data_IF_044635332565
#
_entry.id   IF_044635332565
#
_cell.length_a   1.000
_cell.length_b   1.000
_cell.length_c   1.000
_cell.angle_alpha   90.00
_cell.angle_beta   90.00
_cell.angle_gamma   90.00
#
_symmetry.space_group_name_H-M   'P 1'
#
loop_
_entity.id
_entity.type
_entity.pdbx_description
1 polymer ?
#
# COMPACT_ATOMS: atom_id res chain seq x y z
N UNK A 1 15.14 -19.11 28.86
CA UNK A 1 13.81 -19.26 28.04
C UNK A 1 14.36 -18.24 26.65
N UNK A 2 14.34 -19.04 25.86
CA UNK A 2 14.57 -17.67 24.62
C UNK A 2 13.06 -17.21 24.37
N UNK A 3 12.82 -16.12 23.61
CA UNK A 3 11.91 -15.40 23.56
C UNK A 3 12.07 -15.54 21.89
N UNK A 4 11.22 -16.81 21.30
CA UNK A 4 11.10 -16.50 19.97
C UNK A 4 10.32 -15.74 19.76
N UNK A 5 10.74 -14.22 18.69
CA UNK A 5 10.20 -13.41 18.62
C UNK A 5 8.90 -14.27 17.76
N UNK A 6 7.61 -13.26 17.70
CA UNK A 6 6.40 -14.15 17.18
C UNK A 6 6.73 -13.67 15.67
N UNK A 7 7.12 -14.69 15.16
CA UNK A 7 7.33 -14.62 13.39
C UNK A 7 5.44 -14.52 12.96
N UNK A 8 5.02 -13.62 12.93
CA UNK A 8 3.74 -13.89 12.43
C UNK A 8 3.20 -15.03 11.68
N UNK A 9 2.16 -15.57 12.17
CA UNK A 9 2.34 -17.30 11.69
C UNK A 9 1.42 -16.43 10.22
N UNK A 10 1.85 -17.54 9.18
CA UNK A 10 0.74 -17.42 7.52
C UNK A 10 -0.37 -17.46 7.84
N UNK A 11 -0.74 -16.74 7.22
CA UNK A 11 -2.40 -16.65 7.33
C UNK A 11 -3.01 -18.71 6.72
N UNK A 12 -4.14 -18.88 7.39
CA UNK A 12 -4.41 -19.99 7.09
C UNK A 12 -5.34 -20.08 5.65
N UNK A 13 -5.56 -20.74 4.99
CA UNK A 13 -6.59 -20.74 3.72
C UNK A 13 -7.62 -20.29 4.20
N UNK A 14 -8.01 -20.71 5.42
CA UNK A 14 -9.86 -20.11 5.77
C UNK A 14 -9.82 -18.57 6.16
N UNK A 15 -8.51 -17.90 6.65
CA UNK A 15 -8.44 -16.54 6.58
C UNK A 15 -8.07 -15.53 5.46
N UNK A 16 -7.41 -16.54 4.40
CA UNK A 16 -7.31 -16.28 2.94
C UNK A 16 -8.30 -15.94 2.24
N UNK A 17 -9.61 -16.55 2.51
CA UNK A 17 -10.28 -16.99 2.26
C UNK A 17 -11.67 -16.07 2.79
N UNK A 18 -11.49 -15.35 4.05
CA UNK A 18 -12.46 -14.75 4.42
C UNK A 18 -11.92 -13.26 3.88
N UNK A 19 -10.30 -13.01 4.44
CA UNK A 19 -10.47 -12.16 3.38
C UNK A 19 -10.73 -12.03 1.81
N UNK A 20 -10.51 -12.86 0.80
CA UNK A 20 -10.70 -12.60 -0.34
C UNK A 20 -12.45 -12.08 -0.90
N UNK A 21 -13.27 -13.00 0.16
CA UNK A 21 -14.52 -12.80 0.53
C UNK A 21 -14.91 -11.25 0.80
N UNK A 22 -14.10 -10.62 1.85
CA UNK A 22 -14.67 -8.93 2.08
C UNK A 22 -14.11 -8.55 1.20
N UNK A 23 -12.92 -8.55 0.58
CA UNK A 23 -12.00 -7.49 -0.81
C UNK A 23 -13.16 -7.78 -1.86
N UNK A 24 -13.54 -8.39 -2.43
CA UNK A 24 -14.77 -8.51 -3.59
C UNK A 24 -15.83 -8.77 -3.17
N UNK A 25 -16.53 -8.10 -1.99
CA UNK A 25 -17.75 -8.07 -0.57
C UNK A 25 -18.61 -6.24 -1.40
N UNK A 26 -19.67 -5.93 -1.53
CA UNK A 26 -20.46 -4.76 -1.29
C UNK A 26 -19.55 -3.96 -0.29
N UNK A 27 -19.48 -4.32 0.88
CA UNK A 27 -18.51 -3.47 1.83
C UNK A 27 -17.56 -2.70 1.39
N UNK A 28 -16.90 -3.29 -0.05
CA UNK A 28 -15.47 -2.35 -0.23
C UNK A 28 -15.69 -1.66 -1.54
N UNK A 29 -15.14 -0.83 -1.77
CA UNK A 29 -15.16 -0.35 -3.11
C UNK A 29 -15.12 -1.04 -4.24
N UNK A 30 -15.45 -0.47 -5.64
CA UNK A 30 -15.46 -1.13 -6.75
C UNK A 30 -14.13 -1.42 -7.13
N UNK A 31 -13.26 -0.10 -7.10
CA UNK A 31 -11.73 -0.26 -7.44
C UNK A 31 -10.68 -0.90 -6.06
N UNK A 32 -11.81 -1.90 -5.44
CA UNK A 32 -10.96 -2.39 -4.17
C UNK A 32 -9.95 -3.49 -5.00
N UNK A 33 -8.82 -3.92 -4.55
CA UNK A 33 -7.97 -5.34 -5.04
C UNK A 33 -8.63 -6.36 -4.39
N UNK A 34 -8.52 -7.26 -5.45
CA UNK A 34 -8.87 -8.48 -4.87
C UNK A 34 -7.88 -9.51 -4.35
N UNK A 35 -7.70 -10.33 -3.76
CA UNK A 35 -6.91 -11.28 -3.35
C UNK A 35 -5.50 -11.47 -3.91
N UNK A 36 -5.97 -11.35 -5.40
CA UNK A 36 -4.45 -11.85 -6.06
C UNK A 36 -3.62 -10.54 -6.54
N UNK A 37 -4.80 -9.33 -6.90
CA UNK A 37 -4.03 -7.88 -6.73
C UNK A 37 -3.21 -7.57 -5.75
N UNK A 38 -3.75 -8.05 -4.34
CA UNK A 38 -3.29 -7.39 -3.38
C UNK A 38 -1.86 -7.95 -2.90
N UNK A 39 -1.72 -9.18 -3.53
CA UNK A 39 -0.40 -10.23 -3.65
C UNK A 39 0.27 -9.53 -4.50
N UNK A 40 0.30 -9.00 -5.43
CA UNK A 40 1.10 -8.70 -6.26
C UNK A 40 1.34 -7.35 -6.18
N UNK A 41 0.49 -6.20 -5.95
CA UNK A 41 0.77 -5.05 -4.95
C UNK A 41 1.99 -5.35 -3.94
N UNK A 42 1.62 -6.19 -3.11
CA UNK A 42 2.40 -6.15 -1.54
C UNK A 42 4.22 -7.08 -2.00
N UNK A 43 4.30 -8.11 -3.14
CA UNK A 43 5.14 -8.45 -3.62
C UNK A 43 5.67 -7.94 -4.39
N UNK A 44 5.30 -6.64 -4.90
CA UNK A 44 5.94 -5.68 -5.63
C UNK A 44 6.77 -4.60 -4.60
N UNK A 45 5.75 -4.07 -3.02
CA UNK A 45 6.23 -3.30 -1.89
C UNK A 45 7.55 -3.95 -1.57
N UNK A 46 7.76 -5.36 -1.03
CA UNK A 46 8.25 -6.49 -0.70
C UNK A 46 9.72 -6.32 -1.41
N UNK A 47 9.15 -6.44 -2.84
CA UNK A 47 10.77 -6.86 -3.71
C UNK A 47 11.47 -5.34 -4.15
N UNK A 48 10.58 -4.18 -4.04
CA UNK A 48 10.97 -3.31 -5.07
C UNK A 48 11.67 -2.24 -4.32
N UNK A 49 11.99 -0.85 -5.13
CA UNK A 49 12.81 0.12 -4.48
C UNK A 49 11.81 0.90 -3.01
N UNK A 50 10.42 0.83 -3.35
CA UNK A 50 10.00 1.70 -2.31
C UNK A 50 9.70 1.16 -1.00
N UNK A 51 9.44 1.95 -0.24
CA UNK A 51 9.27 1.61 1.30
C UNK A 51 8.16 1.95 1.43
N UNK A 52 6.49 1.66 1.95
CA UNK A 52 5.44 2.03 1.78
C UNK A 52 5.18 1.56 3.64
N UNK A 53 4.27 2.30 3.93
CA UNK A 53 3.45 2.90 5.15
C UNK A 53 2.84 1.76 5.34
N UNK A 54 2.39 0.97 6.28
CA UNK A 54 0.90 -0.29 5.74
C UNK A 54 -0.40 0.82 6.11
N UNK A 55 0.05 2.25 6.36
CA UNK A 55 -1.72 2.78 6.94
C UNK A 55 -1.51 3.60 5.16
N UNK A 56 -0.47 3.76 4.26
CA UNK A 56 -0.40 4.45 2.87
C UNK A 56 -1.02 3.08 1.92
N UNK A 57 -0.29 2.24 2.18
CA UNK A 57 -0.38 0.38 1.28
C UNK A 57 -1.97 0.36 1.45
N UNK A 58 -2.86 0.41 2.62
CA UNK A 58 -4.08 0.39 2.84
C UNK A 58 -4.86 0.91 2.03
N UNK A 59 -4.47 2.31 1.93
CA UNK A 59 -5.65 3.37 1.51
C UNK A 59 -5.97 2.54 -0.98
N UNK A 60 -4.43 2.07 -1.13
CA UNK A 60 -3.91 1.25 -2.67
C UNK A 60 -4.66 -0.01 -2.31
N UNK A 61 -5.02 -0.72 -1.79
CA UNK A 61 -5.62 -2.17 -1.20
C UNK A 61 -7.02 -1.68 -1.47
N UNK A 62 -7.70 -0.66 -0.74
CA UNK A 62 -9.06 -0.10 -1.21
C UNK A 62 -9.57 0.30 -2.34
N UNK A 63 -8.96 0.84 -2.55
CA UNK A 63 -8.98 1.65 -3.92
C UNK A 63 -7.47 1.60 -5.37
N UNK A 64 -7.66 1.14 -5.92
CA UNK A 64 -6.58 0.67 -6.76
C UNK A 64 -6.44 1.61 -7.54
N UNK A 65 -7.35 2.50 -7.87
CA UNK A 65 -7.25 3.75 -8.69
C UNK A 65 -6.71 4.76 -8.20
N UNK A 66 -6.88 5.65 -7.01
CA UNK A 66 -6.80 6.50 -6.34
C UNK A 66 -6.22 6.67 -5.47
N UNK A 67 -6.86 5.80 -4.41
CA UNK A 67 -6.00 5.50 -3.04
C UNK A 67 -7.10 6.41 -1.99
N UNK A 68 -8.56 6.94 -2.55
CA UNK A 68 -9.08 7.69 -1.92
C UNK A 68 -10.36 7.30 -1.46
N UNK A 69 -11.14 6.33 -1.82
CA UNK A 69 -12.05 5.46 -1.33
C UNK A 69 -11.42 4.33 -0.27
N UNK A 70 -12.75 4.11 1.09
CA UNK A 70 -12.43 2.97 2.05
C UNK A 70 -13.41 2.39 2.30
N UNK A 71 -13.60 1.01 2.49
CA UNK A 71 -14.33 0.07 3.30
C UNK A 71 -15.42 0.49 3.99
N UNK A 72 -16.95 0.16 3.99
CA UNK A 72 -17.37 0.15 4.76
C UNK A 72 -17.64 -1.24 5.93
N UNK A 73 -17.22 -1.10 6.76
CA UNK A 73 -17.80 -2.11 7.92
C UNK A 73 -18.59 -1.74 8.68
N UNK A 74 -19.19 -3.28 9.61
CA UNK A 74 -20.33 -3.51 10.11
C UNK A 74 -20.02 -3.29 11.37
N UNK A 75 -18.34 -3.01 12.25
CA UNK A 75 -18.20 -2.75 13.13
C UNK A 75 -16.45 -2.40 13.67
N UNK A 76 -15.81 -1.47 14.43
CA UNK A 76 -14.80 -1.12 14.54
C UNK A 76 -14.02 -3.35 14.87
N UNK A 77 -14.90 -4.05 15.35
CA UNK A 77 -13.81 -5.31 15.67
C UNK A 77 -13.78 -5.96 14.47
N UNK A 78 -14.47 -5.62 13.28
CA UNK A 78 -14.27 -6.26 12.04
C UNK A 78 -13.06 -5.45 11.24
N UNK A 79 -13.13 -3.96 11.47
CA UNK A 79 -12.76 -3.60 10.62
C UNK A 79 -11.05 -4.05 11.14
N UNK A 80 -10.87 -3.70 12.39
CA UNK A 80 -9.78 -3.97 13.42
C UNK A 80 -8.73 -5.67 12.88
N UNK A 81 -9.97 -6.53 12.85
CA UNK A 81 -10.05 -7.85 12.26
C UNK A 81 -9.08 -7.66 11.05
N UNK A 82 -9.75 -7.48 9.92
CA UNK A 82 -9.08 -7.53 8.38
C UNK A 82 -7.78 -6.63 8.58
N UNK A 83 -7.50 -5.34 8.69
CA UNK A 83 -6.40 -4.90 9.02
C UNK A 83 -5.32 -5.49 9.71
N UNK A 84 -5.56 -6.04 10.76
CA UNK A 84 -4.67 -7.34 10.98
C UNK A 84 -4.19 -8.71 9.66
N UNK A 85 -5.46 -9.06 9.23
CA UNK A 85 -4.92 -10.00 8.13
C UNK A 85 -4.71 -9.17 7.08
N UNK A 86 -4.44 -8.24 6.60
CA UNK A 86 -3.64 -7.50 5.75
C UNK A 86 -2.45 -7.64 6.25
N UNK A 87 -2.22 -6.62 7.36
CA UNK A 87 -0.83 -6.82 7.86
C UNK A 87 -0.30 -8.02 8.29
N UNK A 88 -0.52 -9.20 8.87
CA UNK A 88 0.31 -10.17 8.55
C UNK A 88 0.81 -10.92 7.54
N UNK A 89 -0.20 -10.64 6.34
CA UNK A 89 -0.14 -10.98 4.92
C UNK A 89 1.35 -10.26 4.56
N UNK A 90 0.77 -8.79 4.63
CA UNK A 90 2.27 -8.37 4.21
C UNK A 90 3.15 -8.58 4.99
N UNK A 91 3.26 -9.06 6.32
CA UNK A 91 4.45 -9.24 6.95
C UNK A 91 5.63 -11.03 6.37
N UNK A 92 4.45 -11.67 6.37
CA UNK A 92 4.42 -12.68 5.44
C UNK A 92 4.94 -13.10 4.56
N UNK A 93 4.79 -11.78 3.16
CA UNK A 93 5.10 -12.15 1.87
C UNK A 93 6.40 -11.30 1.88
N UNK A 94 7.11 -10.15 3.30
CA UNK A 94 8.17 -9.47 3.22
C UNK A 94 9.03 -10.28 4.32
N UNK A 95 8.72 -11.26 4.91
CA UNK A 95 9.28 -12.28 5.39
C UNK A 95 9.82 -13.38 4.37
N UNK A 96 9.25 -13.61 3.62
CA UNK A 96 9.39 -15.10 3.03
C UNK A 96 10.64 -14.23 2.06
N UNK A 97 10.55 -13.32 1.36
CA UNK A 97 11.38 -12.80 0.42
C UNK A 97 12.41 -12.62 1.31
N UNK A 98 12.31 -12.07 2.45
CA UNK A 98 13.90 -11.52 2.87
C UNK A 98 14.45 -13.10 3.26
N UNK A 99 14.03 -13.96 4.25
CA UNK A 99 14.39 -15.14 4.95
C UNK A 99 14.24 -16.07 3.76
N UNK A 100 13.54 -16.46 3.32
CA UNK A 100 13.37 -17.97 2.94
C UNK A 100 12.69 -17.80 1.05
N UNK A 101 13.77 -16.74 -0.10
CA UNK A 101 13.30 -16.19 -1.23
C UNK A 101 13.17 -17.15 -2.11
N UNK A 102 13.69 -18.73 -2.17
CA UNK A 102 13.24 -19.68 -3.12
C UNK A 102 12.46 -20.45 -2.81
N UNK A 103 11.26 -20.23 -1.47
CA UNK A 103 10.17 -20.48 -1.01
C UNK A 103 9.15 -19.71 -1.54
N UNK A 104 9.50 -18.39 -2.16
CA UNK A 104 8.41 -17.35 -2.61
C UNK A 104 7.66 -17.72 -3.57
N UNK A 105 6.45 -17.85 -3.53
CA UNK A 105 5.32 -18.37 -4.63
C UNK A 105 3.99 -17.01 -4.95
N UNK A 106 3.76 -16.43 -5.88
CA UNK A 106 2.92 -15.60 -6.25
C UNK A 106 1.33 -16.08 -6.13
N UNK A 107 0.54 -15.47 -5.56
CA UNK A 107 -0.99 -15.63 -5.10
C UNK A 107 -1.33 -15.78 -6.34
N UNK A 108 -1.63 -16.79 -6.98
CA UNK A 108 -2.27 -16.59 -8.47
C UNK A 108 -3.98 -17.25 -8.29
N UNK A 109 -4.86 -16.72 -8.42
CA UNK A 109 -6.28 -17.55 -8.14
C UNK A 109 -6.28 -18.82 -9.91
N UNK A 110 -7.20 -19.69 -9.40
CA UNK A 110 -7.36 -20.71 -10.52
C UNK A 110 -8.70 -20.41 -11.28
N UNK A 111 -8.70 -20.74 -12.57
CA UNK A 111 -10.07 -21.06 -13.50
C UNK A 111 -10.12 -22.06 -13.90
N UNK A 112 -10.67 -22.83 -13.84
CA UNK A 112 -11.06 -24.19 -14.94
C UNK A 112 -11.61 -24.16 -16.26
N UNK A 113 -10.54 -24.16 -16.61
CA UNK A 113 -10.66 -24.59 -18.78
C UNK A 113 -10.72 -26.22 -18.83
N UNK A 114 -11.68 -26.76 -19.69
CA UNK A 114 -11.98 -27.86 -19.83
C UNK A 114 -11.35 -29.01 -19.00
N UNK A 115 -11.96 -28.43 -17.96
CA UNK A 115 -11.60 -29.11 -16.76
C UNK A 115 -10.11 -29.54 -15.94
N UNK A 116 -9.42 -28.61 -16.53
CA UNK A 116 -7.61 -28.37 -15.89
C UNK A 116 -7.86 -26.99 -15.16
N UNK A 117 -7.06 -26.86 -14.45
CA UNK A 117 -7.42 -25.70 -13.18
C UNK A 117 -6.07 -24.90 -14.27
N UNK A 118 -6.29 -23.70 -14.81
CA UNK A 118 -5.39 -22.79 -14.90
C UNK A 118 -5.07 -21.38 -14.01
N UNK A 119 -3.92 -20.83 -13.82
CA UNK A 119 -3.59 -20.10 -13.39
C UNK A 119 -4.05 -18.66 -13.99
N UNK A 120 -4.71 -17.50 -13.02
CA UNK A 120 -5.17 -16.18 -13.69
C UNK A 120 -4.00 -14.96 -13.08
N UNK A 121 -3.21 -15.03 -14.10
CA UNK A 121 -2.12 -14.12 -14.01
C UNK A 121 -2.37 -12.42 -13.79
N UNK A 122 -3.25 -11.90 -14.49
CA UNK A 122 -3.43 -10.98 -15.18
C UNK A 122 -4.04 -9.96 -13.72
N UNK A 123 -4.85 -10.46 -12.75
CA UNK A 123 -5.09 -9.68 -11.55
C UNK A 123 -3.48 -9.47 -10.89
N UNK A 124 -3.04 -9.88 -10.79
CA UNK A 124 -1.16 -10.48 -9.78
C UNK A 124 -0.45 -9.35 -10.48
N UNK A 125 -0.66 -9.65 -11.91
CA UNK A 125 0.41 -8.31 -12.69
C UNK A 125 -0.30 -7.23 -12.53
N UNK A 126 -1.77 -6.94 -12.63
CA UNK A 126 -2.02 -5.46 -12.40
C UNK A 126 -1.64 -5.09 -11.04
N UNK A 127 -1.85 -5.74 -10.11
CA UNK A 127 -1.57 -5.70 -8.79
C UNK A 127 -0.03 -4.78 -8.67
N UNK A 128 1.17 -5.80 -8.81
CA UNK A 128 2.81 -5.41 -9.29
C UNK A 128 2.51 -3.98 -9.82
N UNK A 129 2.07 -3.84 -11.03
CA UNK A 129 2.47 -2.61 -12.04
C UNK A 129 1.62 -1.47 -11.42
N UNK A 130 0.51 -1.39 -10.57
CA UNK A 130 -0.15 -0.65 -9.51
C UNK A 130 0.84 0.17 -8.67
N UNK A 131 1.40 -0.51 -7.76
CA UNK A 131 2.42 -0.64 -7.38
C UNK A 131 3.70 0.49 -8.04
N UNK A 132 4.42 -0.52 -8.99
CA UNK A 132 5.36 0.74 -9.66
C UNK A 132 4.95 1.70 -10.51
N UNK A 133 3.16 2.29 -10.80
CA UNK A 133 2.49 2.90 -11.39
C UNK A 133 2.88 4.32 -10.02
N UNK A 134 3.10 4.16 -9.04
CA UNK A 134 3.21 5.20 -7.77
C UNK A 134 4.40 5.78 -8.34
N UNK A 135 5.31 4.90 -8.58
CA UNK A 135 6.87 6.06 -8.38
C UNK A 135 7.30 5.24 -10.09
N UNK A 136 7.32 5.46 -10.56
CA UNK A 136 7.74 4.81 -12.28
C UNK A 136 9.02 5.68 -12.35
N UNK A 137 9.69 6.22 -11.88
CA UNK A 137 11.32 6.53 -11.45
C UNK A 137 12.20 6.17 -10.74
N UNK A 138 11.61 5.49 -9.85
CA UNK A 138 12.31 4.54 -9.14
C UNK A 138 12.40 3.13 -9.77
N UNK A 139 11.62 2.65 -10.50
CA UNK A 139 11.56 1.69 -10.93
C UNK A 139 12.26 1.61 -12.41
N UNK A 140 12.66 2.66 -12.86
CA UNK A 140 12.62 2.61 -14.73
C UNK A 140 14.50 2.50 -14.50
N UNK A 141 15.37 2.83 -13.77
CA UNK A 141 16.87 2.23 -14.17
C UNK A 141 16.88 0.49 -14.30
N UNK A 142 15.81 -0.07 -13.07
CA UNK A 142 16.49 -1.68 -13.27
C UNK A 142 15.22 -2.05 -14.40
N UNK A 143 13.85 -1.21 -14.97
CA UNK A 143 13.45 -2.06 -16.10
C UNK A 143 13.88 -1.84 -17.31
N UNK A 144 15.12 -0.65 -16.93
CA UNK A 144 16.00 -0.68 -18.18
C UNK A 144 16.74 -1.46 -18.65
N UNK A 145 17.43 -1.90 -16.95
CA UNK A 145 18.90 -2.98 -17.14
C UNK A 145 18.20 -4.04 -17.04
N UNK A 146 16.77 -4.97 -16.55
CA UNK A 146 16.78 -5.86 -17.07
C UNK A 146 15.06 -6.15 -17.43
N UNK A 147 14.60 -5.94 -18.54
CA UNK A 147 13.17 -6.08 -18.62
C UNK A 147 12.97 -7.44 -19.05
N UNK A 148 13.53 -8.15 -19.06
CA UNK A 148 13.09 -9.30 -19.02
C UNK A 148 12.29 -10.31 -17.90
N UNK A 149 12.65 -9.32 -16.38
CA UNK A 149 12.42 -9.94 -15.25
C UNK A 149 10.79 -8.99 -15.17
N UNK A 150 10.46 -7.81 -15.96
CA UNK A 150 9.14 -7.34 -16.01
C UNK A 150 8.21 -7.91 -17.08
N UNK A 151 8.86 -8.23 -18.43
CA UNK A 151 8.33 -9.06 -19.29
C UNK A 151 6.74 -9.66 -19.18
N UNK A 152 6.43 -10.34 -18.19
CA UNK A 152 5.02 -11.13 -17.87
C UNK A 152 4.68 -10.28 -17.06
N UNK A 153 4.80 -9.27 -16.16
CA UNK A 153 3.60 -8.25 -15.14
C UNK A 153 3.54 -7.41 -16.09
N UNK A 154 4.51 -6.71 -17.29
CA UNK A 154 4.08 -5.86 -18.17
C UNK A 154 3.05 -6.35 -19.23
N UNK A 155 3.07 -7.51 -19.67
CA UNK A 155 2.37 -8.09 -20.74
C UNK A 155 1.41 -8.52 -20.50
N UNK A 156 0.59 -8.69 -18.55
CA UNK A 156 -0.58 -8.92 -18.33
C UNK A 156 -1.05 -8.15 -17.37
N UNK A 157 -0.16 -6.95 -16.74
CA UNK A 157 -0.69 -5.79 -16.10
C UNK A 157 -0.53 -4.79 -16.71
N UNK A 158 -0.85 -4.14 -17.98
CA UNK A 158 -0.53 -3.17 -18.62
C UNK A 158 -1.66 -3.37 -19.88
N UNK A 159 -2.82 -1.75 -20.19
CA UNK A 159 -3.33 -2.38 -21.56
C UNK A 159 -2.31 -1.98 -22.64
N UNK A 160 -1.18 -1.68 -22.97
CA UNK A 160 -0.63 -2.29 -24.10
C UNK A 160 0.14 -3.84 -23.96
N UNK A 161 0.12 -3.77 -22.94
CA UNK A 161 0.44 -5.71 -23.25
C UNK A 161 -0.88 -6.59 -23.07
N UNK A 162 -1.83 -6.14 -22.58
CA UNK A 162 -3.36 -7.06 -23.26
C UNK A 162 -3.56 -6.70 -24.36
N UNK A 163 -3.20 -5.51 -25.44
CA UNK A 163 -3.47 -5.61 -27.08
C UNK A 163 -1.81 -6.43 -27.65
N UNK A 164 -0.94 -6.85 -26.95
CA UNK A 164 0.13 -7.61 -27.45
C UNK A 164 -1.08 -9.53 -27.34
N UNK A 165 -1.13 -9.39 -26.12
CA UNK A 165 -1.84 -10.81 -25.74
C UNK A 165 -3.28 -11.11 -26.92
N UNK A 166 -3.57 -10.28 -27.14
CA UNK A 166 -5.05 -10.41 -27.87
C UNK A 166 -4.32 -10.89 -29.38
N UNK A 167 -3.02 -10.37 -29.79
CA UNK A 167 -2.12 -10.72 -30.96
C UNK A 167 -1.43 -11.51 -31.02
N UNK A 168 -1.26 -12.35 -29.64
CA UNK A 168 -0.85 -13.82 -29.51
C UNK A 168 -1.77 -14.78 -29.40
N UNK A 169 -0.87 -16.03 -29.61
CA UNK A 169 -1.82 -17.12 -29.56
C UNK A 169 -1.21 -18.18 -29.05
N UNK A 170 -1.01 -17.98 -27.35
CA UNK A 170 -0.53 -18.65 -26.77
C UNK A 170 -1.14 -19.89 -26.39
N UNK A 171 -0.33 -20.64 -26.11
CA UNK A 171 -1.15 -22.14 -25.33
C UNK A 171 -1.21 -22.07 -24.43
N UNK A 172 -1.99 -23.67 -23.85
CA UNK A 172 -2.09 -23.19 -22.08
C UNK A 172 -0.86 -23.37 -21.74
N UNK A 173 0.22 -24.43 -22.15
CA UNK A 173 1.42 -24.42 -21.86
C UNK A 173 2.21 -23.64 -21.99
N UNK A 174 2.22 -22.27 -23.01
CA UNK A 174 2.77 -21.37 -22.87
C UNK A 174 2.52 -20.54 -21.58
N UNK A 175 1.20 -20.27 -21.59
CA UNK A 175 0.36 -19.71 -20.51
C UNK A 175 1.07 -19.98 -19.00
N UNK A 176 1.17 -21.29 -18.75
CA UNK A 176 1.45 -22.13 -17.50
C UNK A 176 2.87 -21.40 -17.65
N UNK A 177 3.92 -21.44 -18.33
CA UNK A 177 5.37 -20.95 -18.66
C UNK A 177 5.37 -19.62 -17.78
N UNK A 178 4.78 -19.06 -18.50
CA UNK A 178 4.68 -17.78 -18.04
C UNK A 178 4.51 -17.35 -16.32
N UNK A 179 3.02 -18.28 -16.22
CA UNK A 179 2.70 -18.10 -14.59
C UNK A 179 4.30 -18.43 -13.80
N UNK A 180 4.50 -19.44 -14.34
CA UNK A 180 5.72 -19.78 -13.43
C UNK A 180 6.90 -19.05 -12.95
N UNK A 181 7.16 -18.22 -13.98
CA UNK A 181 8.70 -16.87 -14.62
C UNK A 181 8.08 -16.12 -13.21
N UNK A 182 7.02 -16.14 -13.07
CA UNK A 182 6.70 -14.61 -12.07
C UNK A 182 7.50 -15.01 -10.74
N UNK A 183 7.56 -15.94 -10.02
CA UNK A 183 8.03 -16.28 -9.00
C UNK A 183 10.00 -15.88 -9.33
N UNK A 184 10.45 -16.28 -10.18
CA UNK A 184 12.30 -16.39 -10.39
C UNK A 184 12.01 -14.50 -10.90
N UNK A 185 11.10 -13.70 -11.13
CA UNK A 185 11.23 -12.73 -11.58
C UNK A 185 11.46 -11.40 -10.56
N UNK A 186 10.52 -11.96 -9.88
CA UNK A 186 10.21 -11.35 -8.04
C UNK A 186 11.33 -11.28 -7.20
N UNK A 187 12.07 -12.76 -7.29
CA UNK A 187 13.46 -12.86 -6.40
C UNK A 187 14.63 -12.53 -6.97
N UNK A 188 14.52 -12.22 -8.76
CA UNK A 188 15.67 -11.27 -9.28
C UNK A 188 15.62 -10.14 -8.95
N UNK A 189 14.15 -8.99 -8.37
CA UNK A 189 14.14 -7.83 -8.47
C UNK A 189 14.45 -8.09 -7.09
N UNK A 190 13.86 -8.76 -6.16
CA UNK A 190 14.49 -8.25 -4.75
C UNK A 190 15.51 -8.22 -4.40
N UNK A 191 16.58 -9.64 -4.84
CA UNK A 191 18.14 -9.58 -4.58
C UNK A 191 18.96 -8.52 -5.34
N UNK A 192 18.23 -7.98 -6.24
CA UNK A 192 18.98 -6.74 -7.19
C UNK A 192 18.69 -5.36 -5.97
N UNK A 193 17.46 -4.67 -5.57
CA UNK A 193 17.16 -4.03 -4.29
C UNK A 193 17.72 -4.27 -3.20
N UNK A 194 17.82 -5.45 -2.68
CA UNK A 194 18.08 -5.53 -1.20
C UNK A 194 19.92 -5.31 -1.34
N UNK A 195 20.12 -5.84 -2.55
CA UNK A 195 21.88 -5.30 -2.52
C UNK A 195 22.22 -3.61 -2.70
N UNK A 196 21.04 -3.32 -3.80
CA UNK A 196 21.31 -1.67 -3.45
C UNK A 196 21.13 -1.25 -1.93
N UNK A 197 20.19 -1.43 -1.59
CA UNK A 197 19.98 -1.20 0.02
C UNK A 197 21.03 -1.46 0.76
N UNK A 198 22.06 -2.65 0.88
CA UNK A 198 22.97 -2.63 1.38
C UNK A 198 24.00 -1.77 1.37
N UNK A 199 24.10 -1.92 -0.24
CA UNK A 199 25.42 -0.21 -0.64
C UNK A 199 24.73 0.93 -0.30
N UNK A 200 23.77 1.41 0.08
CA UNK A 200 23.14 2.63 0.48
C UNK A 200 23.86 2.74 1.84
N UNK A 201 23.29 1.60 2.88
CA UNK A 201 23.15 1.56 3.85
C UNK A 201 25.23 1.59 4.46
N UNK A 202 25.79 1.04 3.81
CA UNK A 202 27.27 0.81 3.83
C UNK A 202 28.00 2.58 3.56
N UNK A 203 27.62 3.15 2.86
CA UNK A 203 28.00 4.33 2.47
C UNK A 203 27.03 5.76 3.28
N UNK A 204 26.16 4.91 4.41
CA UNK A 204 25.53 6.02 5.33
C UNK A 204 24.49 6.80 4.67
N UNK A 205 24.30 6.14 3.57
CA UNK A 205 23.22 6.87 2.89
C UNK A 205 21.86 5.70 3.44
N UNK A 206 20.57 6.90 3.38
CA UNK A 206 19.56 6.38 3.74
C UNK A 206 18.37 5.89 2.47
N UNK A 207 17.89 4.47 2.58
CA UNK A 207 17.19 4.53 1.85
C UNK A 207 15.92 5.13 1.85
N UNK A 208 15.67 5.35 0.58
CA UNK A 208 14.67 6.66 0.53
C UNK A 208 13.33 5.59 1.02
N UNK A 209 12.33 6.22 1.87
CA UNK A 209 11.30 5.85 2.27
C UNK A 209 10.31 6.50 1.32
N UNK A 210 9.53 6.25 0.32
CA UNK A 210 8.20 7.08 -0.29
C UNK A 210 7.39 7.43 0.15
N UNK A 211 7.27 8.57 0.67
CA UNK A 211 6.73 9.31 1.66
C UNK A 211 6.40 10.63 1.54
N UNK A 212 8.09 11.26 1.77
CA UNK A 212 8.18 12.65 1.76
C UNK A 212 8.51 12.71 0.50
N UNK A 213 7.36 13.31 -0.52
CA UNK A 213 7.22 14.25 -0.95
C UNK A 213 7.92 15.44 0.13
N UNK A 214 8.92 15.95 -0.77
CA UNK A 214 9.11 17.11 -0.26
C UNK A 214 7.87 18.03 -0.34
N UNK A 215 7.29 18.97 0.75
CA UNK A 215 6.38 19.22 1.06
C UNK A 215 6.26 20.09 -0.13
N UNK A 216 5.11 19.99 -1.06
CA UNK A 216 4.59 21.03 -2.38
C UNK A 216 4.55 21.85 -1.56
N UNK A 217 5.29 22.79 -1.62
CA UNK A 217 5.09 24.59 -1.10
C UNK A 217 4.19 25.13 -1.71
N UNK A 218 3.07 24.64 -1.42
CA UNK A 218 1.62 25.06 -2.04
C UNK A 218 2.08 26.79 -1.84
N UNK A 219 1.89 27.34 -3.69
CA UNK A 219 1.83 28.61 -3.40
C UNK A 219 0.99 29.27 -2.39
N UNK A 220 1.16 30.19 -1.75
CA UNK A 220 0.68 30.31 -0.40
C UNK A 220 -0.84 30.65 -0.49
N UNK A 221 -1.86 30.07 0.44
CA UNK A 221 -3.53 29.91 -0.64
C UNK A 221 -3.54 31.59 -0.79
N UNK A 222 -4.05 31.72 -1.84
CA UNK A 222 -4.52 33.19 -2.00
C UNK A 222 -5.82 33.21 -1.23
N UNK A 223 -6.42 33.99 -0.26
CA UNK A 223 -7.19 34.93 0.23
C UNK A 223 -7.90 35.01 -0.30
N UNK A 224 -9.67 35.03 -0.42
CA UNK A 224 -10.81 35.14 -0.88
C UNK A 224 -10.75 36.67 -1.14
N UNK A 225 -10.06 37.35 -0.35
CA UNK A 225 -10.24 38.86 0.22
C UNK A 225 -8.88 39.46 -1.14
N UNK A 226 -7.63 38.75 -1.08
CA UNK A 226 -6.73 38.92 -1.96
C UNK A 226 -6.61 39.52 -3.46
N UNK A 227 -6.28 40.44 -3.96
CA UNK A 227 -5.69 40.64 -5.21
C UNK A 227 -5.53 39.20 -6.45
N UNK A 228 -6.34 39.14 -7.14
CA UNK A 228 -6.48 37.82 -8.19
C UNK A 228 -4.81 37.97 -8.78
N UNK A 229 -4.00 37.05 -8.92
CA UNK A 229 -2.51 37.00 -9.81
C UNK A 229 -2.50 36.79 -11.15
N UNK A 230 -3.74 36.80 -11.75
CA UNK A 230 -4.07 37.37 -12.87
C UNK A 230 -3.83 38.82 -13.51
N UNK A 231 -2.93 39.51 -12.43
CA UNK A 231 -3.15 41.01 -12.72
C UNK A 231 -4.45 42.04 -13.05
N UNK A 232 -5.70 41.30 -13.06
CA UNK A 232 -6.86 41.89 -12.95
C UNK A 232 -7.60 43.51 -12.04
N UNK A 233 -6.08 42.87 -11.17
CA UNK A 233 -6.44 44.12 -9.98
C UNK A 233 -8.20 43.79 -9.38
N UNK A 234 -8.67 43.08 -9.37
CA UNK A 234 -9.66 42.06 -8.74
C UNK A 234 -8.99 41.43 -7.74
N UNK A 235 -10.32 41.24 -6.68
CA UNK A 235 -10.04 40.40 -5.74
C UNK A 235 -10.60 39.23 -6.04
N UNK A 236 -10.07 37.96 -5.36
CA UNK A 236 -9.50 36.32 -5.97
C UNK A 236 -11.12 36.28 -6.15
N UNK A 237 -11.91 36.48 -5.11
CA UNK A 237 -13.56 35.88 -4.69
C UNK A 237 -14.01 36.45 -5.75
N UNK A 238 -14.04 37.55 -6.69
CA UNK A 238 -14.59 38.55 -7.87
C UNK A 238 -13.72 38.10 -9.42
N UNK A 239 -12.64 37.10 -9.39
CA UNK A 239 -12.43 36.98 -10.59
C UNK A 239 -11.91 34.92 -10.82
N UNK A 240 -11.12 34.77 -10.40
CA UNK A 240 -10.60 33.38 -10.49
C UNK A 240 -11.44 32.33 -9.41
N UNK A 241 -11.81 32.60 -8.42
CA UNK A 241 -12.56 32.52 -7.33
C UNK A 241 -14.05 32.46 -7.51
N UNK A 242 -14.30 33.35 -8.18
CA UNK A 242 -16.01 33.46 -8.47
C UNK A 242 -16.62 31.53 -8.47
N UNK A 243 -17.42 30.76 -7.90
CA UNK A 243 -17.81 29.85 -8.26
C UNK A 243 -18.62 30.77 -9.53
N UNK A 244 -19.14 30.37 -10.39
CA UNK A 244 -20.23 30.12 -11.69
C UNK A 244 -21.03 29.97 -10.92
N UNK A 245 -22.34 30.40 -10.50
CA UNK A 245 -23.32 29.63 -10.32
C UNK A 245 -24.01 29.45 -11.74
N UNK A 246 -24.18 28.52 -12.48
CA UNK A 246 -24.87 27.77 -13.32
C UNK A 246 -26.52 27.76 -12.85
N UNK A 247 -27.21 28.65 -12.63
CA UNK A 247 -28.72 28.76 -12.97
C UNK A 247 -29.04 28.60 -14.03
N UNK A 248 -29.72 27.42 -14.23
CA UNK A 248 -30.93 27.15 -15.04
C UNK A 248 -30.74 27.04 -16.96
N UNK A 249 -31.18 26.00 -17.55
CA UNK A 249 -31.61 25.62 -18.28
C UNK A 249 -32.59 24.56 -17.72
N UNK A 250 -33.66 24.39 -18.13
CA UNK A 250 -34.73 23.12 -17.41
C UNK A 250 -34.94 22.16 -18.42
N UNK A 251 -35.11 20.89 -18.13
CA UNK A 251 -35.90 19.95 -19.01
C UNK A 251 -36.59 19.44 -17.56
N UNK A 252 -37.92 19.17 -17.36
CA UNK A 252 -39.00 18.78 -16.82
C UNK A 252 -38.73 17.29 -17.52
N UNK A 253 -38.71 16.25 -16.26
CA UNK A 253 -39.80 14.95 -16.43
C UNK A 253 -39.33 14.27 -15.42
N UNK A 254 -40.24 13.99 -14.85
CA UNK A 254 -40.76 12.84 -13.66
C UNK A 254 -39.69 12.63 -12.23
N UNK A 255 -40.86 13.23 -10.97
CA UNK A 255 -40.88 12.11 -9.58
C UNK A 255 -41.28 10.73 -9.50
N UNK A 256 -40.48 10.42 -9.02
CA UNK A 256 -41.13 9.13 -8.13
C UNK A 256 -39.71 9.00 -6.44
N UNK A 257 -40.80 9.31 -5.78
CA UNK A 257 -40.93 9.60 -4.39
C UNK A 257 -40.05 8.18 -3.90
N UNK A 258 -38.96 8.68 -3.09
CA UNK A 258 -38.55 8.40 -2.22
C UNK A 258 -37.95 8.61 -0.50
N UNK A 259 -39.11 8.76 0.23
CA UNK A 259 -39.16 9.58 1.46
C UNK A 259 -37.88 8.86 2.81
N UNK A 260 -36.96 9.42 2.42
CA UNK A 260 -36.37 9.99 3.88
C UNK A 260 -36.23 8.87 4.83
N UNK A 261 -34.87 7.75 4.75
CA UNK A 261 -34.67 7.83 6.75
C UNK A 261 -33.76 8.04 6.95
N UNK A 262 -33.57 8.70 7.53
CA UNK A 262 -32.40 9.40 8.18
C UNK A 262 -31.90 8.40 8.48
N UNK A 263 -30.66 8.23 7.99
CA UNK A 263 -29.28 7.42 8.67
C UNK A 263 -28.60 8.13 9.41
N UNK A 264 -27.81 8.45 10.56
CA UNK A 264 -27.17 9.20 11.22
C UNK A 264 -25.67 9.06 10.29
N UNK A 265 -25.54 10.12 9.08
CA UNK A 265 -24.29 9.72 8.81
C UNK A 265 -23.47 10.43 9.92
N UNK A 266 -22.54 9.16 10.11
CA UNK A 266 -21.02 9.77 10.80
C UNK A 266 -20.13 9.57 9.65
N UNK A 267 -19.66 10.88 9.48
CA UNK A 267 -18.92 11.77 8.99
C UNK A 267 -17.31 11.02 9.30
N UNK A 268 -17.01 9.38 8.70
CA UNK A 268 -15.85 9.25 8.16
C UNK A 268 -14.90 9.75 7.88
N UNK A 269 -13.94 10.68 8.47
CA UNK A 269 -13.09 11.60 7.75
C UNK A 269 -12.17 10.73 7.10
N UNK A 270 -11.88 10.78 5.56
CA UNK A 270 -12.00 9.50 4.43
C UNK A 270 -10.79 9.30 4.57
N UNK A 271 -9.82 9.63 5.91
CA UNK A 271 -8.28 9.53 6.13
C UNK A 271 -7.97 8.77 7.22
N UNK A 272 -7.09 8.51 7.67
CA UNK A 272 -6.12 8.55 9.03
C UNK A 272 -5.66 9.78 8.73
N UNK A 273 -6.19 11.10 9.84
CA UNK A 273 -5.40 12.03 9.91
C UNK A 273 -4.03 11.53 10.87
N UNK A 274 -3.07 11.84 10.10
CA UNK A 274 -1.25 11.40 10.31
C UNK A 274 -0.62 12.75 11.17
N UNK A 275 -0.31 11.96 12.67
CA UNK A 275 0.12 13.25 13.71
C UNK A 275 0.98 14.14 13.31
N UNK A 276 1.37 15.36 13.60
CA UNK A 276 2.74 16.03 13.09
C UNK A 276 3.86 15.47 14.05
N UNK A 277 3.74 14.15 14.30
CA UNK A 277 4.85 13.48 15.93
C UNK A 277 5.36 12.16 15.20
N UNK A 278 4.64 11.91 14.08
CA UNK A 278 5.36 11.09 13.32
C UNK A 278 7.00 11.31 13.20
N UNK A 279 7.68 10.57 13.07
CA UNK A 279 8.97 10.89 12.83
C UNK A 279 9.90 9.50 12.87
N UNK A 280 10.88 9.92 12.18
CA UNK A 280 12.05 8.65 12.11
C UNK A 280 12.63 8.59 13.42
N UNK A 281 13.50 7.84 13.88
CA UNK A 281 13.84 7.34 14.87
C UNK A 281 15.50 6.23 14.55
N UNK A 282 17.11 7.09 14.60
CA UNK A 282 17.71 6.16 14.46
C UNK A 282 18.56 5.98 15.96
N UNK A 283 18.89 5.00 16.10
CA UNK A 283 19.71 4.38 17.00
C UNK A 283 20.88 3.26 16.31
N UNK A 284 22.34 3.90 16.66
CA UNK A 284 23.61 3.32 15.95
C UNK A 284 22.91 3.21 14.60
N UNK A 285 23.26 2.25 13.87
CA UNK A 285 23.17 1.31 12.64
C UNK A 285 21.68 1.12 12.06
N UNK A 286 20.69 1.21 13.02
CA UNK A 286 19.35 1.10 12.69
C UNK A 286 18.26 2.24 12.83
N UNK A 287 17.37 2.09 11.74
CA UNK A 287 16.43 3.11 11.82
C UNK A 287 15.04 2.58 12.04
N UNK A 288 14.04 3.73 12.21
CA UNK A 288 12.89 3.21 11.88
C UNK A 288 11.53 4.35 12.09
N UNK A 289 10.63 4.18 11.33
CA UNK A 289 9.70 5.02 11.14
C UNK A 289 8.79 4.88 11.77
N UNK A 290 8.21 5.93 13.03
CA UNK A 290 7.28 5.79 13.85
C UNK A 290 6.09 6.54 13.40
N UNK A 291 4.93 6.03 13.16
CA UNK A 291 3.66 6.58 12.53
C UNK A 291 2.37 6.78 13.16
N UNK A 292 1.90 7.86 13.66
CA UNK A 292 0.98 8.00 14.42
C UNK A 292 -0.04 8.79 13.93
N UNK A 293 -1.06 8.27 13.85
CA UNK A 293 -2.40 8.18 13.09
C UNK A 293 -4.25 8.56 13.97
N UNK A 294 -4.68 8.93 13.81
CA UNK A 294 -6.14 8.62 14.36
C UNK A 294 -6.95 7.43 14.21
N UNK A 295 -7.83 6.85 14.97
CA UNK A 295 -8.45 5.25 15.12
C UNK A 295 -9.89 6.08 14.37
N UNK A 296 -10.43 7.37 13.86
CA UNK A 296 -11.56 7.02 13.43
C UNK A 296 -12.51 7.48 15.01
N UNK A 297 -12.59 7.45 16.31
CA UNK A 297 -12.71 7.16 17.38
C UNK A 297 -12.60 8.05 18.40
N UNK A 298 -11.73 9.09 17.76
CA UNK A 298 -10.62 10.43 18.74
C UNK A 298 -10.02 9.49 19.69
N UNK A 299 -9.04 8.68 19.41
CA UNK A 299 -8.17 8.23 19.87
C UNK A 299 -6.68 8.27 18.77
N UNK A 300 -5.53 7.61 19.16
CA UNK A 300 -4.26 7.15 18.28
C UNK A 300 -4.12 6.11 18.00
N UNK A 301 -3.83 5.80 16.85
CA UNK A 301 -2.92 4.00 16.59
C UNK A 301 -1.79 4.41 16.34
N UNK A 302 -0.65 3.43 16.51
CA UNK A 302 0.68 3.70 16.53
C UNK A 302 1.24 2.31 16.16
N UNK A 303 2.39 2.92 15.19
CA UNK A 303 2.90 2.27 14.07
C UNK A 303 4.05 2.21 14.51
N UNK A 304 5.26 1.16 13.92
CA UNK A 304 6.95 1.01 13.68
C UNK A 304 7.21 0.48 12.66
N UNK A 305 7.53 1.17 11.67
CA UNK A 305 8.11 0.61 10.52
C UNK A 305 9.82 0.39 10.78
N UNK A 306 10.15 -1.24 10.39
CA UNK A 306 11.87 -0.91 10.47
C UNK A 306 11.71 -0.68 9.26
N UNK A 307 13.70 -0.74 8.81
CA UNK A 307 14.28 -0.30 7.37
C UNK A 307 14.50 -1.44 6.37
N UNK A 308 13.39 -2.57 6.48
CA UNK A 308 13.14 -3.52 6.23
C UNK A 308 11.81 -4.15 5.37
N UNK A 309 10.86 -2.75 5.47
CA UNK A 309 9.46 -2.79 5.62
C UNK A 309 8.49 -3.72 6.82
N UNK A 310 9.26 -4.42 7.84
CA UNK A 310 8.39 -5.08 8.49
C UNK A 310 7.57 -4.16 9.65
N UNK A 311 6.28 -4.24 9.71
CA UNK A 311 5.75 -3.72 10.89
C UNK A 311 5.07 -4.43 12.43
N UNK A 312 5.07 -3.08 13.31
CA UNK A 312 4.98 -3.28 14.60
C UNK A 312 3.75 -2.50 14.71
N UNK A 313 2.45 -2.82 14.97
CA UNK A 313 1.68 -2.18 15.11
C UNK A 313 0.98 -2.22 16.70
N UNK A 314 0.59 -1.04 17.51
CA UNK A 314 0.26 -1.64 18.70
C UNK A 314 -1.26 -1.61 18.96
N UNK A 315 -1.54 -2.44 19.54
CA UNK A 315 -3.30 -2.77 20.55
C UNK A 315 -4.22 -2.37 20.44
N UNK A 316 -3.75 -1.24 21.21
CA UNK A 316 -4.36 0.04 21.89
C UNK A 316 -4.20 1.39 21.96
N UNK A 317 -5.00 1.73 21.46
CA UNK A 317 -5.53 3.30 20.86
C UNK A 317 -4.86 4.02 22.29
N UNK A 318 -4.29 5.08 21.69
CA UNK A 318 -3.63 6.22 22.83
C UNK A 318 -4.90 7.37 22.90
N UNK A 319 -5.06 7.79 24.06
CA UNK A 319 -5.41 9.08 24.10
C UNK A 319 -5.27 10.44 23.26
N UNK A 320 -3.63 10.36 23.25
CA UNK A 320 -3.19 11.08 22.71
C UNK A 320 -2.05 11.17 21.65
N UNK A 321 -1.72 11.78 20.43
CA UNK A 321 -0.66 11.59 19.85
C UNK A 321 0.70 11.89 20.31
N UNK A 322 1.03 12.27 21.49
CA UNK A 322 1.89 12.78 22.16
C UNK A 322 2.63 11.11 23.26
N UNK A 323 1.04 10.33 23.52
CA UNK A 323 1.08 9.53 24.71
C UNK A 323 1.94 8.45 23.16
N UNK A 324 1.25 8.56 22.27
CA UNK A 324 1.44 7.21 21.07
C UNK A 324 2.83 7.57 21.27
N UNK A 325 3.63 8.69 21.39
CA UNK A 325 5.29 9.10 20.58
C UNK A 325 5.73 8.42 22.03
N UNK A 326 5.71 8.87 23.05
CA UNK A 326 6.04 8.30 23.96
C UNK A 326 6.60 6.70 24.30
N UNK A 327 4.76 6.10 23.95
CA UNK A 327 5.17 4.97 24.31
C UNK A 327 6.10 4.22 23.01
N UNK A 328 6.16 4.48 21.62
CA UNK A 328 7.24 4.14 20.84
C UNK A 328 8.73 4.53 21.51
N UNK A 329 8.95 5.70 21.60
CA UNK A 329 10.55 6.16 22.26
C UNK A 329 10.85 5.28 23.65
N UNK A 330 9.98 4.64 24.52
CA UNK A 330 10.21 3.98 25.65
C UNK A 330 10.30 2.51 25.00
N UNK A 331 9.64 2.13 24.18
CA UNK A 331 9.94 0.83 23.73
C UNK A 331 11.41 0.76 23.28
N UNK A 332 12.01 1.93 22.41
CA UNK A 332 13.21 2.15 21.99
C UNK A 332 13.91 2.27 22.87
N UNK A 333 14.15 2.77 24.01
CA UNK A 333 14.77 3.10 24.85
C UNK A 333 14.81 2.02 25.88
N UNK A 334 13.78 0.79 25.89
CA UNK A 334 13.82 0.16 27.80
C UNK A 334 13.79 -1.15 27.04
N UNK A 335 13.28 -1.66 25.64
CA UNK A 335 13.33 -2.66 24.92
C UNK A 335 14.90 -2.61 23.67
N UNK A 336 14.97 -1.77 23.65
CA UNK A 336 16.06 -1.09 22.33
C UNK A 336 15.35 -0.96 20.51
N UNK A 337 15.66 -0.89 19.85
CA UNK A 337 15.40 0.09 18.96
C UNK A 337 15.35 -1.76 17.92
N UNK A 338 16.27 -2.78 18.33
CA UNK A 338 16.24 -3.85 17.74
C UNK A 338 14.74 -4.77 17.95
N UNK A 339 13.94 -4.79 19.42
CA UNK A 339 13.27 -5.47 19.48
C UNK A 339 12.10 -4.78 18.39
N UNK A 340 11.70 -4.14 17.52
CA UNK A 340 11.23 -3.41 16.52
C UNK A 340 11.50 -3.86 15.13
N UNK A 341 12.72 -4.35 15.29
CA UNK A 341 13.54 -4.71 13.54
C UNK A 341 12.83 -5.92 13.64
N UNK A 342 12.19 -6.36 12.65
CA UNK A 342 11.91 -7.48 12.22
C UNK A 342 13.09 -8.83 11.68
N UNK A 343 12.86 -9.81 11.44
CA UNK A 343 13.80 -10.77 10.49
C UNK A 343 14.77 -9.97 9.73
N UNK A 344 15.63 -9.60 9.96
CA UNK A 344 17.11 -9.34 9.20
C UNK A 344 17.20 -10.10 7.73
N UNK A 345 17.58 -9.57 6.65
CA UNK A 345 17.14 -10.75 5.87
C UNK A 345 19.20 -11.47 5.77
N UNK A 346 18.89 -12.83 5.88
CA UNK A 346 20.29 -14.05 5.94
C UNK A 346 21.54 -13.29 5.06
N UNK A 347 22.22 -13.04 5.51
CA UNK A 347 23.73 -12.74 5.23
C UNK A 347 24.00 -11.30 5.60
N UNK A 348 23.09 -10.48 6.33
CA UNK A 348 23.48 -9.09 6.64
C UNK A 348 24.41 -9.39 8.07
N UNK A 349 25.62 -9.78 8.13
CA UNK A 349 26.21 -9.51 9.19
C UNK A 349 26.98 -7.94 9.61
N UNK A 350 25.61 -7.62 10.77
CA UNK A 350 26.24 -6.32 11.34
C UNK A 350 27.96 -6.72 11.85
N UNK A 351 28.82 -5.67 11.18
CA UNK A 351 29.91 -5.78 11.84
C UNK A 351 30.32 -4.36 12.53
#
# INVERSE_FOLDING_TARGET
MKDDGVVAQPLSDAEIGQLDELLTSESTPEGAMDISMMDGFMSALASGPMMMMPSSMLRWIWDADRGEQSPTFASAAESKHIVELIIRYWNNVTDTLNNTLDGYQPLLLQREVDGAPIPVIDEWCVGYYKCIAIDPAAWAPLMAQHPEWFAVIMLYGTEDGWDELKRRQDSLEQHQALADSLAGSVRNIHRYWLEQRRTQIARGEIPGVIGRREPIRHAPKIGRNDPCPCGSGRKYKRCHGAVENVQDAGNESNADDWTSVAHPTMEVEPYPVHSQLSQRVVRGETAVEIEIYKDGKGGWLLEVVDEFGNSTVWDDSFPTDSAALAEALNAIDTEGIMSLVGSIPDGTTRH
#
